data_IF_551620689961
#
_entry.id   IF_551620689961
#
_cell.length_a   1.000
_cell.length_b   1.000
_cell.length_c   1.000
_cell.angle_alpha   90.00
_cell.angle_beta   90.00
_cell.angle_gamma   90.00
#
_symmetry.space_group_name_H-M   'P 1'
#
loop_
_entity.id
_entity.type
_entity.pdbx_description
1 polymer ?
#
# COMPACT_ATOMS: atom_id res chain seq x y z
N UNK A 1 19.18 -2.75 -2.77
CA UNK A 1 18.38 -3.93 -2.16
C UNK A 1 17.82 -4.56 -4.22
N UNK A 2 18.20 -6.16 -3.95
CA UNK A 2 17.63 -6.76 -4.87
C UNK A 2 16.05 -6.93 -4.04
N UNK A 3 15.51 -6.36 -4.63
CA UNK A 3 13.78 -6.69 -4.47
C UNK A 3 13.81 -8.08 -4.84
N UNK A 4 13.67 -9.12 -4.23
CA UNK A 4 12.94 -10.43 -4.79
C UNK A 4 11.63 -10.16 -5.61
N UNK A 5 11.18 -10.39 -6.92
CA UNK A 5 10.20 -10.39 -7.25
C UNK A 5 9.22 -11.40 -7.07
N UNK A 6 8.25 -11.06 -6.03
CA UNK A 6 7.18 -12.19 -5.84
C UNK A 6 6.19 -12.20 -6.43
N UNK A 7 6.04 -13.60 -7.51
CA UNK A 7 5.14 -14.10 -8.20
C UNK A 7 3.62 -14.30 -7.14
N UNK A 8 2.71 -13.79 -8.07
CA UNK A 8 1.21 -13.86 -7.76
C UNK A 8 0.90 -15.28 -7.02
N UNK A 9 1.73 -16.76 -7.44
CA UNK A 9 1.38 -17.92 -6.42
C UNK A 9 1.62 -17.85 -4.93
N UNK A 10 3.23 -16.95 -5.19
CA UNK A 10 4.24 -17.18 -4.01
C UNK A 10 3.58 -16.36 -2.90
N UNK A 11 2.67 -15.03 -3.63
CA UNK A 11 1.86 -13.91 -2.79
C UNK A 11 0.44 -15.05 -1.86
N UNK A 12 0.26 -15.58 -2.97
CA UNK A 12 -1.13 -16.53 -2.30
C UNK A 12 -0.99 -17.37 -1.14
N UNK A 13 0.15 -18.06 -1.89
CA UNK A 13 0.58 -19.14 -0.80
C UNK A 13 1.21 -18.97 0.37
N UNK A 14 1.95 -17.73 0.86
CA UNK A 14 2.45 -16.85 1.69
C UNK A 14 0.92 -16.25 2.69
N UNK A 15 0.26 -15.72 2.15
CA UNK A 15 -0.99 -15.29 2.82
C UNK A 15 -1.97 -16.27 3.45
N UNK A 16 -1.82 -18.07 2.56
CA UNK A 16 -2.79 -18.41 3.04
C UNK A 16 -1.91 -19.40 4.13
N UNK A 17 -0.79 -19.10 3.93
CA UNK A 17 -0.03 -20.17 4.99
C UNK A 17 -0.18 -19.58 6.45
N UNK A 18 0.25 -17.72 6.38
CA UNK A 18 0.11 -16.66 7.37
C UNK A 18 -1.35 -16.92 7.86
N UNK A 19 -2.48 -16.60 7.34
CA UNK A 19 -3.78 -16.45 7.82
C UNK A 19 -4.87 -17.57 8.14
N UNK A 20 -4.06 -18.69 7.64
CA UNK A 20 -4.98 -19.87 7.58
C UNK A 20 -4.13 -21.12 8.15
N UNK A 21 -2.83 -21.77 7.86
CA UNK A 21 -2.46 -22.67 7.89
C UNK A 21 -1.50 -22.75 9.61
N UNK A 22 -1.01 -21.44 9.64
CA UNK A 22 0.10 -20.86 10.68
C UNK A 22 -1.22 -21.25 12.62
N UNK A 23 -2.16 -20.34 12.42
CA UNK A 23 -3.01 -20.65 13.49
C UNK A 23 -3.77 -21.55 13.17
N UNK A 24 -3.57 -22.79 12.32
CA UNK A 24 -4.16 -23.80 12.64
C UNK A 24 -3.35 -24.93 13.48
N UNK A 25 -2.10 -24.51 13.06
CA UNK A 25 -0.82 -25.24 13.57
C UNK A 25 -1.05 -25.26 14.73
N UNK A 26 -1.32 -23.82 15.53
CA UNK A 26 -1.49 -23.33 16.76
C UNK A 26 -2.50 -24.11 17.59
N UNK A 27 -3.89 -23.88 16.93
CA UNK A 27 -5.36 -24.40 17.16
C UNK A 27 -4.68 -26.43 17.74
N UNK A 28 -4.33 -26.88 16.55
CA UNK A 28 -3.36 -28.76 16.62
C UNK A 28 -2.74 -28.65 17.99
N UNK A 29 -1.60 -28.33 17.92
CA UNK A 29 -0.59 -27.96 18.99
C UNK A 29 -1.67 -27.88 20.40
N UNK A 30 -2.17 -26.60 20.62
CA UNK A 30 -2.92 -26.84 21.71
C UNK A 30 -3.90 -27.60 21.99
N UNK A 31 -4.49 -28.57 20.92
CA UNK A 31 -5.30 -29.12 21.53
C UNK A 31 -4.78 -30.60 21.94
N UNK A 32 -3.73 -31.22 21.27
CA UNK A 32 -2.44 -31.63 21.62
C UNK A 32 -1.83 -31.85 23.13
N UNK A 33 -1.64 -30.59 23.08
CA UNK A 33 -1.07 -30.11 24.65
C UNK A 33 -2.18 -30.56 25.44
N UNK A 34 -3.12 -30.01 25.06
CA UNK A 34 -4.22 -30.65 26.45
C UNK A 34 -4.69 -31.76 26.60
N UNK A 35 -4.65 -32.97 25.34
CA UNK A 35 -4.89 -34.17 25.06
C UNK A 35 -3.62 -35.08 26.48
N UNK A 36 -2.57 -34.11 26.04
CA UNK A 36 -1.34 -34.89 27.12
C UNK A 36 -1.35 -34.41 28.59
N UNK A 37 -2.05 -33.17 28.64
CA UNK A 37 -2.07 -32.81 29.85
C UNK A 37 -2.89 -33.87 30.84
N UNK A 38 -4.34 -34.26 29.89
CA UNK A 38 -5.45 -35.17 30.39
C UNK A 38 -4.84 -36.22 30.44
N UNK A 39 -3.95 -36.83 29.83
CA UNK A 39 -3.30 -38.75 29.75
C UNK A 39 -2.41 -38.38 30.80
N UNK A 40 -1.89 -37.20 31.32
CA UNK A 40 -0.65 -37.07 32.36
C UNK A 40 -1.68 -36.83 33.57
N UNK A 41 -2.63 -36.68 34.00
CA UNK A 41 -3.67 -36.92 34.85
C UNK A 41 -4.55 -38.44 35.14
N UNK A 42 -4.05 -38.92 33.77
CA UNK A 42 -5.08 -40.07 34.74
C UNK A 42 -4.76 -41.35 33.98
N UNK A 43 -3.07 -41.41 33.53
CA UNK A 43 -2.33 -42.40 33.18
C UNK A 43 -1.37 -42.86 34.80
N UNK A 44 -1.95 -43.92 35.39
CA UNK A 44 -1.41 -44.30 36.72
C UNK A 44 0.05 -44.95 37.06
N UNK A 45 0.38 -45.08 34.72
CA UNK A 45 1.76 -45.82 34.79
C UNK A 45 2.66 -45.14 34.59
N UNK A 46 3.74 -44.31 35.18
CA UNK A 46 5.15 -43.68 34.85
C UNK A 46 5.11 -43.41 33.89
N UNK A 47 5.55 -44.33 32.90
CA UNK A 47 6.15 -44.76 32.31
C UNK A 47 5.64 -44.45 31.13
N UNK A 48 4.55 -44.51 30.60
CA UNK A 48 3.40 -43.98 29.58
C UNK A 48 3.66 -42.64 29.45
N UNK A 49 3.27 -41.59 30.75
CA UNK A 49 3.50 -40.71 30.80
C UNK A 49 4.51 -39.94 30.27
N UNK A 50 5.64 -40.32 30.81
CA UNK A 50 6.57 -39.81 30.00
C UNK A 50 7.08 -39.64 28.57
N UNK A 51 6.66 -41.51 28.06
CA UNK A 51 6.61 -41.19 26.33
C UNK A 51 5.78 -40.15 25.63
N UNK A 52 4.70 -40.23 26.41
CA UNK A 52 3.46 -38.95 25.62
C UNK A 52 4.33 -37.48 25.73
N UNK A 53 4.78 -37.23 26.82
CA UNK A 53 5.15 -35.56 26.70
C UNK A 53 6.47 -35.77 26.29
N UNK A 54 7.65 -37.00 26.09
CA UNK A 54 8.74 -36.42 25.17
C UNK A 54 8.27 -36.60 24.27
N UNK A 55 7.20 -37.57 23.63
CA UNK A 55 6.60 -37.44 21.84
C UNK A 55 5.80 -35.93 21.56
N UNK A 56 5.33 -35.62 22.41
CA UNK A 56 4.99 -34.01 22.44
C UNK A 56 5.69 -32.86 22.15
N UNK A 57 6.64 -33.15 22.63
CA UNK A 57 7.95 -31.78 22.83
C UNK A 57 8.56 -32.36 21.64
N UNK A 58 8.67 -33.38 20.96
CA UNK A 58 10.04 -33.65 20.03
C UNK A 58 8.80 -32.98 18.68
N UNK A 59 7.26 -33.85 18.77
CA UNK A 59 6.75 -32.97 17.57
C UNK A 59 6.78 -31.60 17.35
N UNK A 60 6.47 -31.19 18.86
CA UNK A 60 6.41 -29.65 18.76
C UNK A 60 7.54 -28.42 18.22
N UNK A 61 8.60 -29.37 18.80
CA UNK A 61 9.94 -28.76 17.81
C UNK A 61 10.06 -29.30 16.78
N UNK A 62 9.60 -29.57 16.25
CA UNK A 62 9.95 -30.13 14.62
C UNK A 62 8.73 -29.15 13.92
N UNK A 63 7.48 -28.77 14.40
CA UNK A 63 6.68 -28.20 14.02
C UNK A 63 6.97 -26.49 14.00
N UNK A 64 7.49 -26.50 15.36
CA UNK A 64 8.06 -25.28 15.64
C UNK A 64 9.31 -24.32 15.05
N UNK A 65 10.40 -25.65 14.81
CA UNK A 65 11.51 -25.15 13.76
C UNK A 65 10.48 -25.22 12.54
N UNK A 66 9.93 -25.92 11.72
CA UNK A 66 9.36 -25.47 10.23
C UNK A 66 8.61 -23.87 10.46
N UNK A 67 7.58 -23.56 11.08
CA UNK A 67 6.80 -22.55 11.13
C UNK A 67 8.20 -21.31 11.59
N UNK A 68 9.01 -21.52 12.07
CA UNK A 68 9.80 -20.69 12.27
C UNK A 68 10.63 -20.00 11.40
N UNK A 69 11.64 -21.21 10.36
CA UNK A 69 12.02 -21.19 9.15
C UNK A 69 11.35 -20.58 8.38
N UNK A 70 10.08 -21.25 8.13
CA UNK A 70 9.07 -20.43 6.97
C UNK A 70 8.40 -19.18 7.09
N UNK A 71 8.32 -18.60 8.38
CA UNK A 71 8.48 -17.29 8.74
C UNK A 71 9.38 -16.37 8.68
N UNK A 72 10.73 -17.04 8.76
CA UNK A 72 12.13 -16.29 8.07
C UNK A 72 12.27 -16.11 7.04
N UNK A 73 11.79 -16.94 5.88
CA UNK A 73 11.72 -16.90 4.21
C UNK A 73 10.53 -15.86 3.86
N UNK A 74 9.31 -15.80 4.75
CA UNK A 74 8.25 -14.89 4.48
C UNK A 74 8.20 -13.68 4.87
N UNK A 75 9.53 -13.43 5.40
CA UNK A 75 9.89 -12.08 5.93
C UNK A 75 9.74 -10.65 4.88
N UNK A 76 10.73 -10.83 3.55
CA UNK A 76 9.95 -10.10 2.23
C UNK A 76 8.54 -9.77 2.57
N UNK A 77 7.60 -11.58 2.14
CA UNK A 77 6.64 -10.73 1.93
C UNK A 77 5.71 -10.25 2.37
N UNK A 78 5.94 -10.06 4.10
CA UNK A 78 5.37 -9.40 5.23
C UNK A 78 5.89 -8.15 5.10
N UNK A 79 6.99 -7.30 4.34
CA UNK A 79 7.27 -6.00 4.36
C UNK A 79 6.61 -5.25 3.08
N UNK A 80 6.61 -6.06 2.04
CA UNK A 80 5.50 -5.70 0.97
C UNK A 80 4.14 -5.98 0.87
N UNK A 81 3.32 -7.20 2.02
CA UNK A 81 2.34 -7.04 2.11
C UNK A 81 2.08 -6.06 3.13
N UNK A 82 2.91 -5.31 3.75
CA UNK A 82 2.49 -4.15 4.39
C UNK A 82 2.53 -2.69 3.91
N UNK A 83 2.73 -2.44 2.43
CA UNK A 83 2.59 -1.61 1.73
C UNK A 83 0.73 -1.78 1.40
N UNK A 84 -0.04 -2.91 1.50
CA UNK A 84 -1.00 -3.13 0.56
C UNK A 84 -2.18 -2.36 1.53
N UNK A 85 -3.03 -1.75 0.65
CA UNK A 85 -4.52 -0.96 1.05
C UNK A 85 -5.44 -1.20 0.40
N UNK A 86 -6.70 -0.86 1.12
CA UNK A 86 -7.86 -0.77 0.38
C UNK A 86 -8.20 -0.01 -1.10
N UNK A 87 -7.69 0.75 -1.42
CA UNK A 87 -7.24 1.62 -2.08
C UNK A 87 -6.84 0.49 -3.47
N UNK A 88 -5.63 -0.32 -3.42
CA UNK A 88 -4.75 -1.19 -3.97
C UNK A 88 -5.17 -2.69 -3.93
N UNK A 89 -6.06 -3.16 -3.21
CA UNK A 89 -6.38 -4.29 -3.36
C UNK A 89 -7.62 -4.46 -2.92
N UNK A 90 -8.70 -5.13 -3.67
CA UNK A 90 -10.46 -5.70 -3.07
C UNK A 90 -10.56 -6.10 -1.97
N UNK A 91 -9.59 -7.45 -1.71
CA UNK A 91 -10.00 -7.92 -0.74
C UNK A 91 -8.54 -7.71 0.21
N UNK A 92 -8.80 -8.31 1.36
CA UNK A 92 -7.75 -8.72 2.49
C UNK A 92 -8.23 -9.67 3.12
N UNK A 93 -7.24 -10.84 3.14
CA UNK A 93 -7.22 -12.12 3.94
C UNK A 93 -6.94 -11.55 5.51
N UNK A 94 -8.09 -12.04 6.24
CA UNK A 94 -7.99 -12.28 7.76
C UNK A 94 -8.21 -13.89 8.17
N UNK A 95 -7.48 -13.91 9.24
CA UNK A 95 -8.04 -15.86 9.69
C UNK A 95 -9.25 -16.67 8.89
N UNK A 96 -9.14 -17.35 8.32
CA UNK A 96 -9.87 -18.45 7.25
C UNK A 96 -11.29 -17.29 6.24
N UNK A 97 -11.21 -16.26 6.45
CA UNK A 97 -12.19 -15.04 5.69
C UNK A 97 -11.22 -14.15 4.87
N UNK A 98 -11.86 -14.33 3.59
CA UNK A 98 -11.66 -12.56 2.81
C UNK A 98 -12.52 -11.66 3.46
N UNK A 99 -12.23 -10.85 3.67
CA UNK A 99 -12.85 -9.31 4.12
C UNK A 99 -12.93 -8.58 2.75
N UNK A 100 -13.84 -8.45 1.70
CA UNK A 100 -13.65 -7.53 0.59
C UNK A 100 -14.22 -5.92 1.33
N UNK A 101 -13.64 -4.98 0.68
CA UNK A 101 -13.53 -3.75 0.82
C UNK A 101 -14.67 -3.45 -0.88
N UNK A 102 -15.72 -2.15 0.35
CA UNK A 102 -16.79 -2.35 -0.65
C UNK A 102 -16.54 -1.07 -1.36
N UNK A 103 -15.39 -0.05 -1.11
CA UNK A 103 -15.39 1.21 -2.21
C UNK A 103 -13.70 1.40 -2.12
N UNK A 104 -13.18 1.64 -2.87
CA UNK A 104 -12.00 1.70 -3.23
C UNK A 104 -11.69 3.38 -2.51
N UNK A 105 -10.90 3.42 -1.47
CA UNK A 105 -10.61 4.87 -1.37
C UNK A 105 -9.30 5.16 -1.80
N UNK A 106 -9.53 6.52 -2.74
CA UNK A 106 -8.38 7.07 -3.31
C UNK A 106 -7.76 7.73 -2.30
N UNK A 107 -7.77 8.19 -0.94
CA UNK A 107 -7.48 8.80 -0.01
C UNK A 107 -6.42 8.24 0.39
N UNK A 108 -6.49 6.61 0.61
CA UNK A 108 -5.50 6.14 0.78
C UNK A 108 -4.17 5.48 0.05
N UNK A 109 -4.81 6.20 -1.15
CA UNK A 109 -3.13 6.00 -2.46
C UNK A 109 -2.25 6.78 -1.94
N UNK A 110 -1.08 6.06 -1.27
CA UNK A 110 0.09 6.50 -1.08
C UNK A 110 1.32 5.61 -1.93
N UNK A 111 1.97 6.70 -2.99
CA UNK A 111 2.83 6.31 -3.81
C UNK A 111 3.93 6.23 -3.21
N UNK A 112 4.59 6.43 -2.14
CA UNK A 112 5.69 5.33 -1.67
C UNK A 112 5.19 4.08 -1.18
N UNK A 113 3.87 3.80 -0.94
CA UNK A 113 3.28 2.36 -0.84
C UNK A 113 3.53 1.82 -2.36
N UNK A 114 3.10 2.18 -3.27
CA UNK A 114 2.62 1.35 -4.31
C UNK A 114 4.07 1.56 -5.38
N UNK A 115 5.13 2.37 -5.13
CA UNK A 115 6.81 2.13 -5.15
C UNK A 115 7.19 0.79 -4.85
N UNK A 116 6.89 0.48 -3.62
CA UNK A 116 7.26 -0.65 -3.27
C UNK A 116 7.01 -2.07 -3.17
N UNK A 117 5.51 -1.61 -4.34
CA UNK A 117 5.38 -3.03 -4.79
C UNK A 117 5.59 -3.47 -6.09
N UNK A 118 6.54 -4.09 -6.36
CA UNK A 118 7.33 -4.08 -7.39
C UNK A 118 6.67 -5.22 -8.80
N UNK A 119 5.53 -5.69 -8.37
CA UNK A 119 4.79 -6.02 -9.80
C UNK A 119 3.42 -4.69 -10.20
N UNK A 120 4.52 -3.68 -9.94
CA UNK A 120 3.51 -2.51 -10.85
C UNK A 120 4.20 -1.56 -11.56
N UNK A 121 4.08 -1.81 -12.76
CA UNK A 121 4.70 -0.51 -13.86
C UNK A 121 4.31 0.91 -13.43
N UNK A 122 5.07 2.30 -13.18
CA UNK A 122 5.19 3.13 -12.64
C UNK A 122 5.05 3.93 -14.06
N UNK A 123 3.91 4.64 -14.73
CA UNK A 123 3.75 5.41 -15.33
C UNK A 123 3.70 6.85 -15.47
N UNK A 124 4.53 7.95 -15.78
CA UNK A 124 4.27 9.47 -15.57
C UNK A 124 3.25 10.05 -16.04
N UNK A 125 2.05 10.55 -15.79
CA UNK A 125 0.91 10.98 -16.46
C UNK A 125 1.58 12.47 -15.96
N UNK A 126 1.17 13.27 -17.71
CA UNK A 126 1.12 14.80 -17.23
C UNK A 126 -0.20 15.17 -17.58
N UNK A 127 -0.75 15.76 -17.05
CA UNK A 127 -1.68 16.83 -17.34
C UNK A 127 -2.03 18.15 -17.56
N UNK A 128 -1.89 18.76 -18.66
CA UNK A 128 -2.08 20.07 -18.70
C UNK A 128 -3.68 20.81 -18.93
N UNK A 129 -4.58 20.63 -19.00
CA UNK A 129 -5.74 20.54 -19.53
C UNK A 129 -6.16 20.79 -18.02
N UNK A 130 -6.22 20.51 -17.15
CA UNK A 130 -6.72 21.16 -15.73
C UNK A 130 -5.89 21.93 -15.04
N UNK A 131 -5.51 22.86 -15.02
CA UNK A 131 -4.11 23.30 -14.04
C UNK A 131 -4.08 24.73 -14.84
N UNK A 132 -4.34 25.86 -13.78
CA UNK A 132 -4.09 27.06 -14.19
C UNK A 132 -3.14 27.86 -13.46
N UNK A 133 -2.16 28.25 -13.05
CA UNK A 133 -1.57 29.13 -12.12
C UNK A 133 -2.16 30.53 -12.48
N UNK A 134 -2.20 31.04 -11.35
CA UNK A 134 -3.43 32.40 -11.41
C UNK A 134 -2.41 33.45 -10.27
N UNK A 135 -0.69 33.13 -10.13
CA UNK A 135 -0.42 34.15 -9.51
C UNK A 135 0.49 33.56 -7.91
N UNK A 136 1.04 34.57 -7.14
CA UNK A 136 1.65 34.72 -6.00
C UNK A 136 1.02 35.74 -4.95
N UNK A 137 1.26 35.95 -3.66
CA UNK A 137 1.43 36.60 -2.54
C UNK A 137 2.76 36.78 -2.10
N UNK A 138 2.51 37.59 -1.27
CA UNK A 138 3.99 37.47 0.08
C UNK A 138 4.00 35.90 0.49
N UNK A 139 3.03 35.19 0.32
CA UNK A 139 2.93 34.06 1.55
C UNK A 139 2.51 32.40 0.65
N UNK A 140 1.84 32.99 -0.26
CA UNK A 140 1.12 31.54 -0.88
C UNK A 140 0.94 31.77 -2.35
N UNK A 141 0.93 30.93 -3.15
CA UNK A 141 0.51 30.46 -4.95
C UNK A 141 -0.91 30.16 -4.57
N UNK A 142 -1.71 30.73 -5.82
CA UNK A 142 -2.49 30.03 -6.12
C UNK A 142 -2.84 29.19 -7.28
N UNK A 143 -3.61 28.25 -7.35
CA UNK A 143 -3.58 27.61 -8.43
C UNK A 143 -5.10 27.17 -8.63
N UNK A 144 -5.76 27.35 -9.47
CA UNK A 144 -6.59 26.62 -9.95
C UNK A 144 -6.75 25.32 -10.76
N UNK A 145 -7.31 24.25 -9.90
CA UNK A 145 -7.24 22.86 -10.48
C UNK A 145 -9.07 22.65 -10.61
N UNK A 146 -9.59 22.42 -12.52
CA UNK A 146 -10.31 22.39 -12.72
C UNK A 146 -11.49 24.06 -12.19
N UNK A 147 -12.24 23.27 -11.39
CA UNK A 147 -13.29 24.54 -10.88
C UNK A 147 -13.24 24.92 -9.47
N UNK A 148 -11.89 24.12 -8.98
CA UNK A 148 -11.18 24.39 -7.84
C UNK A 148 -10.25 25.62 -7.38
N UNK A 149 -10.41 26.60 -6.38
CA UNK A 149 -9.27 27.38 -6.35
C UNK A 149 -7.99 26.42 -4.98
N UNK A 150 -7.52 26.37 -5.37
CA UNK A 150 -6.08 25.63 -4.23
C UNK A 150 -5.17 27.01 -3.65
N UNK A 151 -5.05 26.75 -2.65
CA UNK A 151 -4.17 27.74 -1.48
C UNK A 151 -2.94 27.20 -1.64
N UNK A 152 -1.28 26.99 -2.08
CA UNK A 152 -0.24 26.38 -1.56
C UNK A 152 0.68 27.42 -0.89
N UNK A 153 1.64 26.98 0.07
CA UNK A 153 2.32 27.45 0.71
C UNK A 153 3.57 27.94 -0.29
N UNK A 154 4.48 28.79 -0.47
CA UNK A 154 5.78 29.00 -1.72
C UNK A 154 6.76 28.53 -1.29
N UNK A 155 6.75 27.55 -0.01
CA UNK A 155 7.71 26.46 0.40
C UNK A 155 7.34 25.33 0.40
N UNK A 156 5.89 25.23 -0.81
CA UNK A 156 5.30 23.54 -0.60
C UNK A 156 6.52 22.86 -1.64
N UNK A 157 6.76 21.39 -1.58
CA UNK A 157 7.34 20.90 -2.52
C UNK A 157 6.34 20.59 -3.72
N UNK A 158 5.51 20.39 -3.43
CA UNK A 158 4.32 20.31 -4.38
C UNK A 158 4.38 20.80 -5.46
N UNK A 159 5.45 22.17 -5.65
CA UNK A 159 4.98 23.31 -6.91
C UNK A 159 6.66 23.54 -7.38
N UNK A 160 6.43 23.03 -8.26
CA UNK A 160 8.45 23.06 -9.19
C UNK A 160 8.33 24.47 -10.42
N UNK A 161 9.28 25.08 -10.50
CA UNK A 161 9.30 26.05 -11.86
C UNK A 161 10.38 25.78 -12.84
N UNK A 162 9.95 25.18 -14.01
CA UNK A 162 10.68 25.21 -15.04
C UNK A 162 10.72 25.82 -16.14
N UNK A 163 11.91 25.69 -17.03
CA UNK A 163 11.53 26.89 -18.29
C UNK A 163 10.76 25.91 -19.70
N UNK A 164 11.02 24.80 -19.68
CA UNK A 164 10.37 23.84 -20.67
C UNK A 164 8.99 23.73 -20.85
N UNK A 165 7.95 24.75 -20.04
CA UNK A 165 7.03 24.42 -19.92
C UNK A 165 6.22 25.65 -20.77
N UNK A 166 5.19 25.81 -21.22
CA UNK A 166 4.55 26.71 -21.52
C UNK A 166 3.43 27.14 -20.80
N UNK A 167 2.55 26.05 -20.19
CA UNK A 167 1.39 26.06 -19.39
C UNK A 167 1.69 25.39 -18.24
N UNK A 168 0.95 26.02 -16.59
CA UNK A 168 0.83 24.58 -15.67
C UNK A 168 0.60 23.88 -15.80
N UNK A 169 0.96 22.57 -15.58
CA UNK A 169 1.02 21.43 -15.68
C UNK A 169 1.05 20.49 -14.40
N UNK A 170 0.04 19.68 -14.69
CA UNK A 170 0.09 18.31 -12.93
C UNK A 170 0.73 17.55 -13.76
N UNK A 171 1.89 16.71 -13.14
CA UNK A 171 2.50 15.49 -13.39
C UNK A 171 2.30 14.85 -11.83
N UNK A 172 1.62 13.23 -12.03
CA UNK A 172 1.79 12.44 -11.73
C UNK A 172 2.09 11.23 -11.86
N UNK A 173 1.98 9.84 -10.99
CA UNK A 173 1.99 8.40 -11.35
C UNK A 173 0.63 7.99 -11.91
N UNK A 174 0.23 7.29 -12.67
CA UNK A 174 -0.44 5.50 -12.73
C UNK A 174 0.15 4.98 -12.59
N UNK A 175 -0.22 3.87 -12.06
CA UNK A 175 0.73 2.45 -11.80
C UNK A 175 -0.33 1.59 -12.73
N UNK A 176 0.54 0.48 -13.18
CA UNK A 176 -0.32 -0.45 -13.88
C UNK A 176 0.36 -2.09 -13.51
N UNK A 177 -0.52 -3.33 -13.30
CA UNK A 177 -0.02 -4.62 -13.36
C UNK A 177 0.93 -4.87 -14.28
N UNK A 178 1.92 -5.30 -13.85
CA UNK A 178 3.18 -6.20 -15.20
C UNK A 178 2.60 -7.46 -14.90
N UNK A 179 1.97 -8.09 -14.08
CA UNK A 179 1.66 -9.62 -14.11
C UNK A 179 -0.13 -9.82 -13.84
N UNK A 180 -1.00 -10.03 -15.25
CA UNK A 180 -2.41 -10.11 -14.72
C UNK A 180 -2.50 -10.86 -13.66
N UNK A 181 -2.15 -12.37 -13.78
CA UNK A 181 -2.27 -12.54 -11.72
C UNK A 181 -2.65 -12.71 -10.60
N UNK A 182 -1.87 -11.31 -10.92
CA UNK A 182 -1.82 -10.16 -9.27
C UNK A 182 -3.95 -9.61 -9.43
N UNK A 183 -4.27 -9.77 -10.69
CA UNK A 183 -5.63 -9.30 -10.53
C UNK A 183 -6.54 -11.02 -10.09
N UNK A 184 -6.09 -11.71 -10.36
CA UNK A 184 -7.08 -12.72 -9.66
C UNK A 184 -7.39 -12.95 -8.50
N UNK A 185 -6.32 -12.50 -7.86
CA UNK A 185 -5.73 -12.10 -6.30
C UNK A 185 -6.72 -11.41 -5.39
N UNK A 186 -7.38 -10.11 -6.66
CA UNK A 186 -7.41 -8.80 -6.17
C UNK A 186 -7.04 -7.73 -6.24
N UNK A 187 -5.71 -7.58 -6.97
CA UNK A 187 -4.78 -6.70 -7.10
C UNK A 187 -5.99 -5.48 -8.38
N UNK A 188 -5.69 -4.35 -8.24
CA UNK A 188 -6.36 -3.49 -9.31
C UNK A 188 -5.55 -3.99 -10.58
N UNK A 189 -6.21 -3.51 -11.55
CA UNK A 189 -5.04 -4.17 -12.89
C UNK A 189 -4.74 -2.61 -13.01
N UNK A 190 -5.45 -1.14 -12.58
CA UNK A 190 -4.84 0.07 -12.68
C UNK A 190 -4.84 0.55 -11.53
N UNK A 191 -4.15 1.91 -11.28
CA UNK A 191 -4.57 2.50 -9.81
C UNK A 191 -3.32 4.01 -10.45
N UNK A 192 -4.43 5.13 -10.54
CA UNK A 192 -4.07 6.30 -10.80
C UNK A 192 -5.11 7.16 -11.78
N UNK A 193 -4.87 8.05 -11.81
CA UNK A 193 -3.51 9.09 -12.04
C UNK A 193 -3.44 9.55 -10.53
N UNK A 194 -2.30 9.30 -9.67
CA UNK A 194 -2.17 9.72 -8.53
C UNK A 194 -1.11 11.26 -8.89
N UNK A 195 -1.72 12.48 -8.94
CA UNK A 195 -1.27 13.38 -8.76
C UNK A 195 -0.06 14.57 -7.89
N UNK A 196 1.18 14.52 -7.90
CA UNK A 196 1.96 14.45 -6.61
C UNK A 196 2.94 16.16 -6.93
N UNK A 197 2.62 16.69 -7.98
CA UNK A 197 3.36 17.50 -8.32
C UNK A 197 2.34 18.87 -9.01
N UNK A 198 2.89 20.12 -9.05
CA UNK A 198 2.33 21.05 -10.00
C UNK A 198 3.99 21.86 -10.57
N UNK A 199 3.79 21.47 -11.82
CA UNK A 199 4.91 22.08 -12.78
C UNK A 199 4.15 23.30 -13.33
N UNK A 200 5.22 24.97 -13.19
CA UNK A 200 4.71 25.98 -13.40
C UNK A 200 5.83 26.41 -14.28
N UNK A 201 5.30 27.36 -15.98
CA UNK A 201 6.74 28.16 -16.62
C UNK A 201 7.28 28.99 -15.44
N UNK A 202 8.68 28.87 -15.71
CA UNK A 202 9.00 29.76 -15.09
C UNK A 202 9.05 30.98 -15.38
N UNK A 203 8.20 31.22 -16.48
CA UNK A 203 8.13 32.84 -17.26
C UNK A 203 7.21 33.41 -16.00
N UNK A 204 6.09 32.60 -15.53
CA UNK A 204 5.01 33.04 -14.69
C UNK A 204 5.55 32.67 -12.78
N UNK A 205 6.52 32.19 -12.61
CA UNK A 205 7.24 32.39 -11.46
C UNK A 205 6.96 34.25 -10.14
N UNK A 206 6.85 35.20 -11.44
CA UNK A 206 6.58 36.46 -10.69
C UNK A 206 5.38 37.37 -10.75
N UNK A 207 4.52 36.30 -11.09
CA UNK A 207 3.16 36.62 -11.30
C UNK A 207 2.67 37.12 -10.11
N UNK A 208 1.97 38.21 -9.75
CA UNK A 208 1.07 38.40 -8.67
C UNK A 208 -0.18 38.10 -8.77
N UNK A 209 -0.65 37.53 -7.93
CA UNK A 209 -2.37 37.11 -7.50
C UNK A 209 -3.46 38.52 -7.51
N UNK A 210 -3.49 38.61 -8.86
CA UNK A 210 -4.68 39.74 -8.84
C UNK A 210 -6.09 39.51 -9.11
N UNK A 211 -6.87 39.54 -8.00
CA UNK A 211 -7.83 39.13 -7.46
C UNK A 211 -9.28 39.41 -8.86
N UNK A 212 -10.07 38.90 -8.85
CA UNK A 212 -10.76 38.42 -10.59
C UNK A 212 -11.86 39.86 -10.09
N UNK A 213 -12.20 39.96 -9.17
CA UNK A 213 -13.24 40.89 -8.52
C UNK A 213 -12.80 42.55 -8.77
N UNK A 214 -11.31 42.58 -8.45
CA UNK A 214 -10.77 44.13 -9.18
C UNK A 214 -10.62 44.26 -10.58
N UNK A 215 -10.36 42.94 -11.65
CA UNK A 215 -10.43 43.30 -12.94
C UNK A 215 -11.61 44.02 -13.44
N UNK A 216 -12.75 43.45 -12.82
CA UNK A 216 -14.06 44.23 -13.39
C UNK A 216 -14.20 45.88 -13.17
N UNK A 217 -13.96 46.26 -12.10
CA UNK A 217 -13.42 47.79 -11.83
C UNK A 217 -12.77 48.06 -12.41
N UNK A 218 -11.21 48.05 -12.80
CA UNK A 218 -10.09 48.50 -13.95
C UNK A 218 -10.91 48.39 -15.17
N UNK A 219 -11.77 48.03 -15.75
CA UNK A 219 -12.40 48.05 -17.51
C UNK A 219 -13.47 48.97 -17.44
N UNK A 220 -13.78 49.60 -15.98
CA UNK A 220 -15.05 50.44 -15.94
C UNK A 220 -14.01 52.40 -15.99
N UNK A 221 -13.49 52.38 -17.38
CA UNK A 221 -13.02 54.24 -17.34
C UNK A 221 -12.92 54.12 -19.06
#
# INVERSE_FOLDING_TARGET
MNGSKIDATEWLNSELFINNTLPFLFIIIGFCFFGVILLGLYANKSRFRTIALISFTVCGLIIGSYSYLKVQTLKGFNEIASNQSSAIRDRQKKPFIYEYSKKRHGDQLDVLKLDNLHFYDKEVVIDDESVTFLGKTEHIYYIKIYNNLYNLNLSSPNIEFKEDYDKAVRTGFSYKLNDKAFSEIGFYPEIGPVYTKIIVPLKLKDMEYVDLDERSKTLEF
#
